data_IF_682154696965
#
_entry.id   IF_682154696965
#
_cell.length_a   1.000
_cell.length_b   1.000
_cell.length_c   1.000
_cell.angle_alpha   90.00
_cell.angle_beta   90.00
_cell.angle_gamma   90.00
#
_symmetry.space_group_name_H-M   'P 1'
#
loop_
_entity.id
_entity.type
_entity.pdbx_description
1 polymer ?
#
# COMPACT_ATOMS: atom_id res chain seq x y z
N UNK A 1 -0.15 -0.59 12.63
CA UNK A 1 -0.36 -0.84 11.28
C UNK A 1 0.32 -0.29 10.50
N UNK A 2 1.53 -0.31 9.53
CA UNK A 2 2.54 0.13 9.02
C UNK A 2 2.30 0.37 7.35
N UNK A 3 2.51 1.40 7.21
CA UNK A 3 1.60 2.16 5.51
C UNK A 3 3.08 1.97 4.86
N UNK A 4 3.53 0.93 4.26
CA UNK A 4 4.91 1.24 3.06
C UNK A 4 4.59 1.21 1.59
N UNK A 5 5.69 2.59 1.01
CA UNK A 5 5.74 2.30 -0.42
C UNK A 5 6.94 1.75 -0.83
N UNK A 6 6.65 0.79 -1.80
CA UNK A 6 8.37 0.50 -2.06
C UNK A 6 8.80 0.91 -3.90
N UNK A 7 9.54 1.26 -3.36
CA UNK A 7 9.98 2.41 -4.45
C UNK A 7 11.47 1.41 -5.43
N UNK A 8 11.96 1.83 -6.51
CA UNK A 8 13.29 1.79 -6.94
C UNK A 8 13.25 2.21 -7.97
N UNK A 9 14.71 2.89 -8.08
CA UNK A 9 15.04 4.17 -9.15
C UNK A 9 14.08 5.26 -9.71
N UNK A 10 13.75 6.05 -8.40
CA UNK A 10 12.52 6.69 -8.62
C UNK A 10 12.75 7.80 -7.39
N UNK A 11 13.61 8.23 -6.63
CA UNK A 11 14.07 8.87 -5.66
C UNK A 11 13.61 10.47 -5.72
N UNK A 12 13.37 10.91 -6.71
CA UNK A 12 12.76 12.30 -6.71
C UNK A 12 11.01 12.19 -7.04
N UNK A 13 10.85 11.08 -7.55
CA UNK A 13 9.49 10.86 -8.22
C UNK A 13 8.71 9.86 -7.21
N UNK A 14 8.54 9.68 -5.83
CA UNK A 14 8.12 8.88 -4.66
C UNK A 14 6.51 10.11 -5.06
N UNK A 15 5.50 10.15 -5.32
CA UNK A 15 4.13 10.86 -5.61
C UNK A 15 3.38 9.90 -4.14
N UNK A 16 3.77 8.91 -4.40
CA UNK A 16 2.41 8.63 -3.06
C UNK A 16 3.02 8.86 -1.77
N UNK A 17 4.89 8.80 -1.67
CA UNK A 17 5.37 9.37 -0.32
C UNK A 17 4.77 10.76 -0.24
N UNK A 18 4.93 11.90 -1.24
CA UNK A 18 4.53 13.32 -1.11
C UNK A 18 2.87 13.37 -1.19
N UNK A 19 1.88 12.32 -0.94
CA UNK A 19 0.54 12.21 -0.61
C UNK A 19 -0.07 11.52 0.72
N UNK A 20 1.19 10.43 1.18
CA UNK A 20 1.10 9.67 2.39
C UNK A 20 2.37 9.95 3.50
N UNK A 21 2.88 11.48 3.99
CA UNK A 21 3.90 11.60 4.43
C UNK A 21 4.85 10.94 5.51
N UNK A 22 3.86 10.51 6.37
CA UNK A 22 3.51 9.22 7.43
C UNK A 22 4.24 7.61 7.11
N UNK A 23 4.18 7.16 5.70
CA UNK A 23 4.36 6.38 5.05
C UNK A 23 5.97 5.83 5.03
N UNK A 24 6.32 4.73 5.50
CA UNK A 24 7.49 4.17 5.33
C UNK A 24 7.92 3.91 3.70
N UNK A 25 8.80 4.16 3.04
CA UNK A 25 9.58 4.31 1.66
C UNK A 25 10.37 3.11 1.82
N UNK A 26 10.11 2.04 1.18
CA UNK A 26 11.04 0.88 1.32
C UNK A 26 12.04 0.24 -0.28
N UNK A 27 13.49 0.39 0.39
CA UNK A 27 14.39 0.76 -1.29
C UNK A 27 15.62 -0.26 -0.73
N UNK A 28 16.02 0.01 -1.92
CA UNK A 28 17.20 -1.27 -1.50
C UNK A 28 18.63 -0.40 -1.09
N UNK A 29 19.64 -0.86 -0.18
CA UNK A 29 20.62 -0.33 0.65
C UNK A 29 21.14 0.40 -0.51
N UNK A 30 21.70 -0.02 -1.62
CA UNK A 30 22.57 1.10 -2.49
C UNK A 30 21.76 2.08 -3.09
N UNK A 31 20.64 2.47 -2.85
CA UNK A 31 19.68 3.72 -3.37
C UNK A 31 19.54 4.73 -1.97
N UNK A 32 19.66 3.94 -0.69
CA UNK A 32 18.97 4.64 0.61
C UNK A 32 19.51 6.11 0.11
N UNK A 33 20.89 6.67 0.13
CA UNK A 33 21.82 7.66 0.42
C UNK A 33 20.84 8.54 -0.35
N UNK A 34 20.10 8.23 -1.82
CA UNK A 34 20.06 9.17 -2.40
C UNK A 34 18.15 9.18 -2.38
N UNK A 35 17.59 8.75 -2.22
CA UNK A 35 16.14 8.67 -1.77
C UNK A 35 16.40 9.67 -0.01
N UNK A 36 16.98 9.55 0.61
CA UNK A 36 17.15 10.48 1.92
C UNK A 36 17.35 11.97 1.17
N UNK A 37 17.80 12.37 0.06
CA UNK A 37 17.95 13.72 -0.19
C UNK A 37 16.82 14.34 -0.51
N UNK A 38 15.79 13.52 -1.28
CA UNK A 38 14.69 14.15 -1.96
C UNK A 38 13.33 13.78 -1.42
N UNK A 39 13.23 12.72 -0.45
CA UNK A 39 12.33 12.32 0.50
C UNK A 39 12.09 12.92 2.07
N UNK A 40 10.92 13.53 2.59
CA UNK A 40 11.68 13.44 4.18
C UNK A 40 10.45 12.23 5.14
N UNK A 41 10.25 11.32 4.60
CA UNK A 41 9.18 10.10 4.58
C UNK A 41 10.40 9.43 5.29
N UNK A 42 10.11 8.78 6.40
CA UNK A 42 10.49 7.47 6.96
C UNK A 42 11.08 6.62 5.77
N UNK A 43 12.42 6.31 5.89
CA UNK A 43 13.60 5.29 4.95
C UNK A 43 13.77 4.34 5.33
N UNK A 44 13.54 3.23 5.08
CA UNK A 44 13.81 1.59 5.49
C UNK A 44 14.62 1.06 4.01
N UNK A 45 15.86 0.66 4.09
CA UNK A 45 16.69 0.01 3.03
C UNK A 45 16.46 -1.38 3.64
N UNK A 46 16.19 -2.51 2.79
CA UNK A 46 17.04 -3.90 2.30
C UNK A 46 17.74 -4.06 1.83
N UNK A 47 18.06 -4.87 2.09
CA UNK A 47 19.16 -5.36 1.19
C UNK A 47 19.12 -5.52 -0.19
N UNK A 48 20.40 -5.15 -1.31
CA UNK A 48 20.20 -5.27 -2.29
C UNK A 48 19.88 -7.07 -2.85
N UNK A 49 19.81 -7.89 -2.39
CA UNK A 49 19.61 -8.99 -3.12
C UNK A 49 18.05 -9.44 -2.60
N UNK A 50 17.58 -8.68 -1.92
CA UNK A 50 16.47 -9.04 -1.71
C UNK A 50 15.42 -7.85 -2.18
N UNK A 51 16.03 -7.06 -3.65
CA UNK A 51 15.59 -6.12 -4.30
C UNK A 51 16.41 -6.20 -5.95
N UNK A 52 15.27 -7.56 -6.60
CA UNK A 52 15.87 -7.90 -7.85
C UNK A 52 14.21 -8.12 -8.67
N UNK A 53 13.64 -8.26 -7.84
CA UNK A 53 11.73 -8.53 -8.28
C UNK A 53 11.26 -8.34 -6.90
N UNK A 54 9.76 -8.00 -7.58
CA UNK A 54 8.51 -7.11 -6.59
C UNK A 54 8.18 -8.04 -5.65
N UNK A 55 8.16 -9.24 -6.05
CA UNK A 55 8.03 -10.50 -4.73
C UNK A 55 8.91 -10.55 -3.78
N UNK A 56 10.23 -10.41 -4.04
CA UNK A 56 11.24 -10.24 -2.88
C UNK A 56 11.18 -9.01 -2.32
N UNK A 57 10.87 -8.12 -2.77
CA UNK A 57 11.00 -6.73 -1.87
C UNK A 57 9.59 -6.96 -1.26
N UNK A 58 8.36 -7.13 -1.70
CA UNK A 58 7.42 -7.58 -0.62
C UNK A 58 7.46 -8.91 0.50
N UNK A 59 7.95 -9.87 0.20
CA UNK A 59 8.17 -10.71 1.34
C UNK A 59 9.11 -10.47 2.27
N UNK A 60 10.17 -9.53 1.64
CA UNK A 60 11.42 -9.07 2.80
C UNK A 60 10.44 -7.41 3.43
N UNK A 61 9.50 -7.07 2.99
CA UNK A 61 9.24 -5.74 3.72
C UNK A 61 8.30 -6.37 5.02
N UNK A 62 7.68 -7.73 4.28
CA UNK A 62 6.37 -8.62 4.88
C UNK A 62 7.51 -9.12 6.31
N UNK A 63 8.20 -9.73 6.11
CA UNK A 63 9.08 -10.19 7.25
C UNK A 63 9.75 -9.26 8.08
N UNK A 64 9.85 -8.19 7.55
CA UNK A 64 10.65 -6.90 8.41
C UNK A 64 9.46 -6.12 9.66
N UNK A 65 8.24 -6.43 8.81
CA UNK A 65 7.43 -5.55 9.84
C UNK A 65 6.45 -6.47 10.49
N UNK A 66 6.30 -8.04 9.79
CA UNK A 66 5.32 -8.52 10.35
C UNK A 66 4.80 -8.66 12.20
N UNK A 67 6.00 -8.87 12.56
CA UNK A 67 5.32 -9.29 13.90
C UNK A 67 4.82 -8.26 15.11
N UNK A 68 4.56 -7.01 14.19
CA UNK A 68 4.04 -6.02 15.35
C UNK A 68 3.32 -4.98 14.77
N UNK A 69 2.87 -5.15 13.33
CA UNK A 69 1.74 -4.37 12.72
C UNK A 69 1.22 -5.53 11.73
N UNK A 70 -0.40 -4.81 10.89
CA UNK A 70 -0.47 -5.09 10.04
C UNK A 70 -0.17 -4.23 8.82
N UNK A 71 0.16 -4.94 7.83
CA UNK A 71 0.92 -4.19 6.52
C UNK A 71 0.11 -3.72 4.92
N UNK A 72 0.17 -2.35 5.03
CA UNK A 72 -0.23 -2.05 3.48
C UNK A 72 0.76 -1.67 2.59
N UNK A 73 1.01 -2.37 1.92
CA UNK A 73 2.10 -1.95 0.67
C UNK A 73 1.37 -1.13 -0.46
N UNK A 74 1.97 -0.31 -1.46
CA UNK A 74 1.72 0.34 -1.88
C UNK A 74 2.71 1.05 -2.91
N UNK A 75 2.32 0.51 -4.26
CA UNK A 75 3.56 1.42 -5.13
C UNK A 75 3.83 3.12 -4.99
N UNK A 76 4.71 3.15 -5.97
CA UNK A 76 5.14 4.24 -5.68
C UNK A 76 4.68 5.61 -6.26
N UNK A 77 4.02 5.55 -7.18
CA UNK A 77 3.31 6.18 -8.00
C UNK A 77 1.47 6.80 -7.88
N UNK A 78 1.03 6.47 -6.77
CA UNK A 78 -0.21 6.72 -6.52
C UNK A 78 -0.69 8.17 -6.42
N UNK A 79 -0.85 8.92 -6.97
CA UNK A 79 -1.41 9.84 -7.24
C UNK A 79 -2.77 10.30 -5.64
N UNK A 80 -3.78 9.71 -5.65
CA UNK A 80 -4.59 10.00 -5.08
C UNK A 80 -5.39 8.77 -4.53
N UNK A 81 -6.26 8.76 -4.06
CA UNK A 81 -6.85 7.76 -3.39
C UNK A 81 -8.63 8.45 -3.52
N UNK A 82 -9.35 7.95 -3.73
CA UNK A 82 -10.68 8.54 -3.63
C UNK A 82 -12.27 7.71 -3.57
N UNK A 83 -12.83 8.42 -3.43
CA UNK A 83 -14.62 7.71 -3.25
C UNK A 83 -15.33 8.21 -4.21
N UNK A 84 -16.64 7.93 -4.90
CA UNK A 84 -17.69 7.88 -5.48
C UNK A 84 -18.50 8.54 -4.20
N UNK A 85 -19.18 9.63 -4.23
CA UNK A 85 -20.93 9.58 -3.37
C UNK A 85 -21.51 10.14 -4.94
N UNK A 86 -22.90 9.09 -4.80
CA UNK A 86 -24.24 9.39 -5.01
C UNK A 86 -24.11 9.94 -6.71
N UNK A 87 -22.94 9.53 -7.25
CA UNK A 87 -22.62 10.06 -9.04
C UNK A 87 -22.24 11.49 -8.93
N UNK A 88 -22.55 12.31 -7.86
CA UNK A 88 -22.27 13.82 -7.87
C UNK A 88 -20.30 13.97 -7.89
N UNK A 89 -19.79 12.66 -8.26
CA UNK A 89 -18.10 13.25 -8.35
C UNK A 89 -17.42 12.31 -7.39
N UNK A 90 -16.26 12.49 -8.11
CA UNK A 90 -14.98 11.56 -6.94
C UNK A 90 -14.35 12.67 -6.25
N UNK A 91 -14.22 12.42 -4.30
CA UNK A 91 -13.70 12.88 -3.58
C UNK A 91 -12.33 11.99 -3.31
N UNK A 92 -10.98 12.97 -3.50
CA UNK A 92 -10.28 12.71 -2.91
C UNK A 92 -9.96 12.55 -1.55
N UNK A 93 -9.59 11.03 -0.63
CA UNK A 93 -9.38 11.26 1.04
C UNK A 93 -8.22 11.71 1.19
N UNK A 94 -8.47 12.09 2.62
CA UNK A 94 -7.07 13.13 3.03
C UNK A 94 -6.29 11.91 3.78
N UNK A 95 -4.63 11.75 3.91
CA UNK A 95 -4.01 11.33 4.24
C UNK A 95 -4.82 10.30 5.43
N UNK A 96 -4.86 10.77 6.62
CA UNK A 96 -5.48 10.83 7.76
C UNK A 96 -6.41 9.85 7.51
N UNK A 97 -7.16 10.35 6.62
CA UNK A 97 -8.62 9.38 6.17
C UNK A 97 -8.45 8.32 6.11
N UNK A 98 -7.58 8.18 5.11
CA UNK A 98 -6.50 6.71 4.78
C UNK A 98 -6.37 5.75 5.58
N UNK A 99 -5.40 6.82 6.38
CA UNK A 99 -5.19 5.96 7.55
C UNK A 99 -6.11 5.38 8.52
N UNK A 100 -7.24 6.08 9.03
CA UNK A 100 -8.41 5.51 9.60
C UNK A 100 -8.94 4.86 8.65
N UNK A 101 -9.43 4.64 7.42
CA UNK A 101 -9.92 3.73 6.39
C UNK A 101 -9.09 2.57 6.81
N UNK A 102 -7.91 1.89 6.12
CA UNK A 102 -7.09 1.40 6.67
C UNK A 102 -7.71 0.46 8.01
N UNK A 103 -7.43 0.86 9.08
CA UNK A 103 -7.83 0.62 10.39
C UNK A 103 -9.06 -0.37 10.44
N UNK A 104 -10.18 0.27 9.58
CA UNK A 104 -10.68 -0.31 9.57
C UNK A 104 -11.05 -1.56 8.41
N UNK A 105 -10.67 -1.04 7.05
CA UNK A 105 -10.55 -2.35 6.65
C UNK A 105 -9.60 -3.66 6.73
N UNK A 106 -8.46 -4.27 7.59
CA UNK A 106 -8.03 -4.90 8.42
C UNK A 106 -8.90 -5.48 9.37
N UNK A 107 -10.06 -4.01 10.23
CA UNK A 107 -10.78 -5.29 11.12
C UNK A 107 -11.91 -5.95 10.12
N UNK A 108 -12.69 -5.34 9.11
CA UNK A 108 -13.52 -6.01 8.46
C UNK A 108 -12.78 -6.95 7.85
N UNK A 109 -11.80 -7.26 7.29
CA UNK A 109 -10.82 -8.54 6.24
C UNK A 109 -10.63 -9.56 7.83
N UNK A 110 -10.83 -9.61 9.28
CA UNK A 110 -10.84 -10.45 10.25
C UNK A 110 -12.17 -10.78 10.43
N UNK A 111 -13.03 -9.92 10.14
CA UNK A 111 -14.65 -10.52 10.58
C UNK A 111 -14.81 -11.39 8.87
N UNK A 112 -14.51 -10.93 8.30
CA UNK A 112 -14.69 -12.02 6.91
C UNK A 112 -13.75 -13.37 6.72
N UNK A 113 -13.09 -13.50 7.52
CA UNK A 113 -12.13 -14.49 7.71
C UNK A 113 -10.89 -14.46 6.71
N UNK A 114 -10.75 -12.70 5.95
CA UNK A 114 -9.47 -13.29 5.29
C UNK A 114 -8.50 -12.49 5.29
N UNK A 115 -7.26 -12.45 4.50
CA UNK A 115 -5.82 -12.18 4.82
C UNK A 115 -5.39 -11.25 4.53
N UNK A 116 -6.27 -10.55 3.26
CA UNK A 116 -5.46 -9.56 2.66
C UNK A 116 -6.62 -9.09 1.69
N UNK A 117 -7.03 -7.79 1.71
CA UNK A 117 -7.62 -6.47 0.89
C UNK A 117 -7.04 -5.59 0.13
N UNK A 118 -7.62 -5.20 -1.01
CA UNK A 118 -7.50 -4.19 -1.48
C UNK A 118 -8.04 -3.05 -1.94
N UNK A 119 -7.83 -2.19 -3.28
CA UNK A 119 -8.85 -1.11 -3.69
C UNK A 119 -8.91 -1.29 -5.12
N UNK A 120 -10.04 -1.04 -5.75
CA UNK A 120 -9.96 -1.07 -6.82
C UNK A 120 -9.66 0.22 -7.74
N UNK A 121 -8.98 -0.22 -8.66
CA UNK A 121 -8.33 0.81 -9.03
C UNK A 121 -9.12 1.95 -10.32
N UNK A 122 -9.98 1.37 -10.76
CA UNK A 122 -11.18 2.33 -11.72
C UNK A 122 -11.61 3.43 -10.85
N UNK A 123 -11.32 4.69 -11.46
CA UNK A 123 -11.46 5.64 -11.00
C UNK A 123 -13.28 6.20 -12.00
N UNK A 124 -13.47 5.61 -12.69
CA UNK A 124 -15.00 5.88 -13.46
C UNK A 124 -15.81 5.67 -12.53
N UNK A 125 -17.21 6.67 -12.32
CA UNK A 125 -18.01 6.42 -11.45
C UNK A 125 -18.96 5.55 -11.67
N UNK A 126 -18.93 4.97 -13.09
CA UNK A 126 -19.82 4.21 -13.85
C UNK A 126 -19.86 2.87 -13.28
N UNK A 127 -18.53 2.29 -13.22
CA UNK A 127 -17.90 1.26 -12.35
C UNK A 127 -17.72 1.11 -11.22
N UNK A 128 -18.03 2.34 -10.38
CA UNK A 128 -18.30 2.29 -9.00
C UNK A 128 -19.37 1.57 -8.19
N UNK A 129 -19.72 0.25 -8.16
CA UNK A 129 -20.86 -0.50 -7.56
C UNK A 129 -21.27 -0.25 -6.16
N UNK A 130 -22.00 1.08 -5.57
CA UNK A 130 -22.00 1.72 -4.68
C UNK A 130 -23.38 0.70 -3.52
N UNK A 131 -23.76 -0.35 -4.72
CA UNK A 131 -24.37 -1.03 -3.40
C UNK A 131 -23.42 -2.94 -3.54
N UNK A 132 -22.34 -2.77 -3.99
CA UNK A 132 -21.60 -3.88 -3.58
C UNK A 132 -20.29 -3.52 -3.02
N UNK A 133 -19.81 -3.16 -1.98
CA UNK A 133 -18.51 -2.78 -2.05
C UNK A 133 -17.68 -3.48 -1.57
N UNK A 134 -17.76 -5.04 -1.56
CA UNK A 134 -16.83 -5.54 -1.69
C UNK A 134 -16.79 -7.02 -2.82
N UNK A 135 -16.08 -7.25 -3.23
CA UNK A 135 -15.31 -8.47 -3.89
C UNK A 135 -14.71 -9.44 -3.11
N UNK A 136 -14.98 -10.40 -3.12
CA UNK A 136 -14.31 -11.82 -2.74
C UNK A 136 -13.69 -12.49 -3.62
N UNK A 137 -13.99 -12.33 -4.83
CA UNK A 137 -13.51 -12.78 -6.50
C UNK A 137 -12.51 -12.02 -7.24
N UNK A 138 -12.07 -10.56 -6.69
CA UNK A 138 -11.38 -9.50 -7.42
C UNK A 138 -9.95 -10.04 -6.65
N UNK A 139 -8.78 -10.04 -8.12
CA UNK A 139 -7.30 -10.23 -7.62
C UNK A 139 -6.98 -8.63 -7.04
N UNK A 140 -6.56 -9.08 -5.42
CA UNK A 140 -6.26 -7.92 -4.64
C UNK A 140 -4.62 -7.64 -5.46
N UNK A 141 -4.50 -6.22 -6.15
CA UNK A 141 -3.08 -5.84 -6.75
C UNK A 141 -2.35 -5.05 -6.19
N UNK A 142 -1.16 -4.81 -7.01
CA UNK A 142 0.47 -4.28 -6.42
C UNK A 142 0.03 -2.61 -5.79
N UNK A 143 -1.17 -1.99 -6.54
CA UNK A 143 -1.12 -0.11 -6.13
C UNK A 143 -1.46 -0.21 -4.46
N UNK A 144 -2.26 -0.97 -4.01
CA UNK A 144 -2.52 -1.69 -2.27
C UNK A 144 -3.09 -2.27 -2.18
N UNK A 145 -2.37 -2.67 -1.21
CA UNK A 145 -2.53 -4.15 -0.95
C UNK A 145 -2.10 -4.11 1.20
N UNK A 146 -3.34 -4.31 2.00
CA UNK A 146 -3.31 -4.54 2.89
C UNK A 146 -3.29 -6.31 3.45
N UNK A 147 -2.42 -6.62 3.75
CA UNK A 147 -2.08 -8.04 4.23
C UNK A 147 -2.07 -7.98 6.22
N UNK A 148 -2.92 -8.73 6.88
CA UNK A 148 -2.98 -8.66 8.40
C UNK A 148 -1.91 -9.38 8.77
N UNK A 149 -1.63 -9.14 10.22
CA UNK A 149 -0.27 -9.97 10.46
C UNK A 149 -0.36 -11.16 10.89
N UNK A 150 -1.78 -11.65 11.03
CA UNK A 150 -1.70 -13.08 11.92
C UNK A 150 -1.33 -14.10 10.61
N UNK A 151 -0.99 -13.71 9.63
CA UNK A 151 -1.20 -14.80 8.29
C UNK A 151 0.96 -14.73 7.89
N UNK A 152 1.49 -16.37 7.35
CA UNK A 152 2.41 -16.40 6.52
C UNK A 152 2.19 -15.68 5.37
N UNK A 153 1.53 -15.01 4.71
CA UNK A 153 1.38 -14.81 3.39
C UNK A 153 2.84 -13.90 3.34
N UNK A 154 2.92 -14.88 1.69
CA UNK A 154 3.97 -14.34 1.01
C UNK A 154 4.16 -15.18 -0.82
N UNK A 155 4.57 -14.41 -1.18
CA UNK A 155 4.61 -14.13 -2.80
C UNK A 155 5.66 -15.14 -3.48
N UNK A 156 5.25 -15.76 -4.15
CA UNK A 156 6.10 -16.79 -5.41
C UNK A 156 6.93 -15.86 -6.19
N UNK A 157 8.29 -16.21 -6.57
CA UNK A 157 9.06 -15.78 -7.19
C UNK A 157 9.03 -16.57 -9.13
#
# INVERSE_FOLDING_TARGET
>A
MKICVLSYKRADEVITGRYLPAATIVVPESQEVEYRQYNKNPIVACPDAEDGNISKKRNWTIKHFKDKEDIVLMDDDIRQIGYNEDGTGSFRISPKRFEEFCLIAFNMCRELGTILWGLNQNFDPLNYKSYSPFSLTSCVLGPVMGICKENDFLFDE
#
